data_IF_108521108428
#
_entry.id   IF_108521108428
#
_cell.length_a   1.000
_cell.length_b   1.000
_cell.length_c   1.000
_cell.angle_alpha   90.00
_cell.angle_beta   90.00
_cell.angle_gamma   90.00
#
_symmetry.space_group_name_H-M   'P 1'
#
loop_
_entity.id
_entity.type
_entity.pdbx_description
1 polymer ?
#
# COMPACT_ATOMS: atom_id res chain seq x y z
N UNK A 1 -13.59 8.88 19.34
CA UNK A 1 -12.86 7.77 18.74
C UNK A 1 -13.42 7.22 17.43
N UNK A 2 -12.81 7.50 16.24
CA UNK A 2 -12.91 6.86 15.35
C UNK A 2 -12.82 5.62 15.39
N UNK A 3 -13.60 4.19 15.44
CA UNK A 3 -13.13 3.35 15.63
C UNK A 3 -12.64 2.98 14.34
N UNK A 4 -10.70 2.71 14.61
CA UNK A 4 -9.98 2.10 12.66
C UNK A 4 -10.65 0.98 12.23
N UNK A 5 -11.49 1.21 11.42
CA UNK A 5 -11.88 -0.25 10.72
C UNK A 5 -10.76 -0.82 10.82
N UNK A 6 -10.16 -1.64 11.78
CA UNK A 6 -8.24 -2.42 11.37
C UNK A 6 -9.14 -4.05 10.34
N UNK A 7 -8.48 -3.80 9.58
CA UNK A 7 -9.04 -4.84 8.83
C UNK A 7 -7.94 -6.08 9.30
N UNK A 8 -8.76 -7.35 9.77
CA UNK A 8 -7.96 -8.61 10.10
C UNK A 8 -7.21 -8.79 9.30
N UNK A 9 -5.66 -9.57 9.99
CA UNK A 9 -4.38 -9.58 8.97
C UNK A 9 -4.92 -10.92 8.09
N UNK A 10 -4.73 -10.89 6.42
CA UNK A 10 -5.05 -11.39 6.10
C UNK A 10 -3.78 -12.11 4.94
N UNK A 11 -4.15 -13.13 4.17
CA UNK A 11 -2.92 -13.77 3.06
C UNK A 11 -3.40 -13.17 1.63
N UNK A 12 -2.52 -12.64 1.21
CA UNK A 12 -2.61 -11.96 -0.07
C UNK A 12 -1.73 -12.52 -0.97
N UNK A 13 -1.73 -13.16 -2.26
CA UNK A 13 -0.79 -13.32 -3.53
C UNK A 13 -0.80 -11.97 -4.36
N UNK A 14 0.64 -11.96 -4.58
CA UNK A 14 0.51 -10.87 -5.91
C UNK A 14 1.95 -11.52 -6.96
N UNK A 15 1.43 -11.23 -8.11
CA UNK A 15 2.66 -11.72 -9.20
C UNK A 15 2.41 -10.53 -10.28
N UNK A 16 3.33 -9.84 -10.60
CA UNK A 16 3.81 -8.62 -11.62
C UNK A 16 4.30 -9.70 -12.76
N UNK A 17 3.95 -8.33 -13.97
CA UNK A 17 4.14 -8.87 -15.18
C UNK A 17 4.20 -8.22 -16.57
N UNK A 18 4.40 -8.36 -17.46
CA UNK A 18 3.86 -7.25 -18.60
C UNK A 18 2.73 -7.30 -19.15
N UNK A 19 1.49 -8.63 -18.93
CA UNK A 19 0.44 -8.97 -19.52
C UNK A 19 -0.12 -10.21 -18.55
N UNK A 20 -1.28 -10.08 -18.27
CA UNK A 20 -2.32 -10.96 -17.49
C UNK A 20 -3.70 -11.01 -18.10
N UNK A 21 -3.72 -11.04 -19.04
CA UNK A 21 -4.77 -10.46 -20.17
C UNK A 21 -5.75 -12.38 -20.05
N UNK A 22 -4.63 -13.77 -19.91
CA UNK A 22 -5.18 -14.86 -19.70
C UNK A 22 -5.96 -15.47 -18.77
N UNK A 23 -5.14 -14.85 -17.60
CA UNK A 23 -5.44 -14.77 -16.37
C UNK A 23 -6.80 -13.87 -15.68
N UNK A 24 -7.11 -12.49 -16.46
CA UNK A 24 -8.24 -12.03 -16.33
C UNK A 24 -9.42 -12.32 -16.91
N UNK A 25 -9.17 -13.02 -17.66
CA UNK A 25 -10.71 -14.30 -18.63
C UNK A 25 -10.84 -15.33 -17.73
N UNK A 26 -9.76 -15.90 -17.01
CA UNK A 26 -10.31 -17.16 -16.63
C UNK A 26 -11.11 -16.77 -15.26
N UNK A 27 -10.08 -15.71 -14.67
CA UNK A 27 -10.92 -14.96 -13.11
C UNK A 27 -12.60 -14.70 -13.87
N UNK A 28 -12.71 -14.10 -15.05
CA UNK A 28 -13.50 -13.68 -15.23
C UNK A 28 -14.53 -15.10 -15.70
N UNK A 29 -14.81 -15.97 -16.35
CA UNK A 29 -14.76 -17.03 -16.43
C UNK A 29 -15.31 -17.96 -15.08
N UNK A 30 -14.59 -17.70 -13.91
CA UNK A 30 -14.97 -18.36 -12.57
C UNK A 30 -15.52 -17.40 -11.68
N UNK A 31 -15.76 -16.16 -11.81
CA UNK A 31 -16.23 -15.04 -11.40
C UNK A 31 -17.92 -15.09 -10.94
N UNK A 32 -17.92 -15.01 -9.82
CA UNK A 32 -20.01 -14.84 -9.51
C UNK A 32 -19.97 -13.20 -9.30
N UNK A 33 -21.31 -12.72 -8.69
CA UNK A 33 -21.47 -11.46 -9.16
C UNK A 33 -20.00 -10.71 -8.09
N UNK A 34 -19.89 -9.80 -9.15
CA UNK A 34 -18.63 -8.53 -8.24
C UNK A 34 -19.32 -7.52 -7.66
N UNK A 35 -19.25 -6.99 -6.55
CA UNK A 35 -19.72 -5.65 -5.37
C UNK A 35 -19.14 -4.54 -6.32
N UNK A 36 -20.24 -3.89 -6.44
CA UNK A 36 -19.52 -2.32 -7.36
C UNK A 36 -18.45 -1.21 -7.05
N UNK A 37 -17.79 -1.47 -5.38
CA UNK A 37 -16.93 -1.15 -4.74
C UNK A 37 -15.97 -1.72 -5.32
N UNK A 38 -15.77 -2.92 -5.47
CA UNK A 38 -14.87 -3.58 -6.30
C UNK A 38 -14.27 -3.90 -7.67
N UNK A 39 -15.88 -3.32 -8.33
CA UNK A 39 -15.55 -3.93 -9.99
C UNK A 39 -14.30 -3.13 -10.38
N UNK A 40 -14.55 -2.14 -10.44
CA UNK A 40 -13.19 -1.17 -11.01
C UNK A 40 -12.99 -0.08 -10.49
N UNK A 41 -11.44 0.55 -10.08
CA UNK A 41 -11.16 1.17 -9.35
C UNK A 41 -9.81 1.88 -9.87
N UNK A 42 -10.02 3.30 -9.92
CA UNK A 42 -8.44 3.95 -9.79
C UNK A 42 -8.03 4.42 -8.84
N UNK A 43 -7.03 4.72 -8.50
CA UNK A 43 -6.55 5.27 -7.49
C UNK A 43 -4.79 5.86 -7.46
N UNK A 44 -4.76 6.71 -7.02
CA UNK A 44 -2.91 7.46 -6.80
C UNK A 44 -2.51 7.22 -5.80
N UNK A 45 -1.16 6.80 -5.72
CA UNK A 45 -0.69 6.28 -4.52
C UNK A 45 0.64 6.69 -4.39
N UNK A 46 0.96 7.15 -2.98
CA UNK A 46 2.44 7.28 -2.80
C UNK A 46 2.95 6.32 -1.64
N UNK A 47 4.09 4.63 -2.71
CA UNK A 47 4.69 4.22 -1.78
C UNK A 47 5.90 4.62 -0.95
N UNK A 48 6.24 4.31 0.47
CA UNK A 48 7.67 4.96 1.05
C UNK A 48 8.59 3.48 0.72
N UNK A 49 9.16 3.44 0.46
CA UNK A 49 9.76 2.38 -0.08
C UNK A 49 11.33 2.61 1.14
N UNK A 50 11.73 1.49 1.55
CA UNK A 50 12.86 1.24 2.72
C UNK A 50 13.73 0.34 2.20
N UNK A 51 14.86 0.76 2.29
CA UNK A 51 16.10 -0.15 1.84
C UNK A 51 16.65 -1.26 3.09
N UNK A 52 16.00 -0.70 4.67
CA UNK A 52 16.59 -1.22 5.58
C UNK A 52 15.75 -2.27 5.75
N UNK A 53 14.32 -2.97 5.48
CA UNK A 53 13.59 -3.84 5.31
C UNK A 53 12.65 -4.05 4.61
N UNK A 54 12.09 -5.40 4.10
CA UNK A 54 11.02 -5.55 3.15
C UNK A 54 9.67 -6.26 4.32
N UNK A 55 9.92 -5.91 5.64
CA UNK A 55 9.19 -6.15 6.47
C UNK A 55 7.76 -5.31 6.67
N UNK A 56 7.67 -3.95 6.16
CA UNK A 56 6.44 -2.73 6.24
C UNK A 56 6.47 -2.73 4.99
N UNK A 57 5.19 -2.42 4.84
CA UNK A 57 4.47 -1.84 3.63
C UNK A 57 3.76 -0.70 3.66
N UNK A 58 4.44 0.67 3.34
CA UNK A 58 3.97 1.78 3.70
C UNK A 58 3.00 2.48 2.81
N UNK A 59 2.08 3.38 2.48
CA UNK A 59 1.48 3.70 1.46
C UNK A 59 1.07 4.88 1.70
N UNK A 60 0.86 6.26 0.59
CA UNK A 60 0.05 7.36 1.40
C UNK A 60 -1.22 7.06 0.25
N UNK A 61 -2.57 7.43 0.89
CA UNK A 61 -3.62 7.45 -0.58
C UNK A 61 -4.83 8.32 0.19
N UNK A 62 -5.55 8.97 -0.32
CA UNK A 62 -6.69 10.08 0.35
C UNK A 62 -5.92 10.86 1.72
N UNK A 63 -5.51 11.48 1.32
CA UNK A 63 -4.40 11.71 2.69
C UNK A 63 -4.45 11.58 3.88
N UNK A 64 -4.05 9.93 3.70
CA UNK A 64 -4.01 8.71 4.56
C UNK A 64 -2.73 7.97 4.16
N UNK A 65 -1.74 7.73 5.31
CA UNK A 65 -0.84 7.18 5.37
C UNK A 65 -1.56 5.60 6.38
N UNK A 66 -0.74 4.32 5.43
CA UNK A 66 -1.79 3.15 5.63
C UNK A 66 -0.04 2.27 5.64
N UNK A 67 0.06 1.84 7.44
CA UNK A 67 1.46 0.91 7.28
C UNK A 67 1.27 -0.56 7.48
N UNK A 68 1.28 -1.45 6.54
CA UNK A 68 1.00 -2.82 7.07
C UNK A 68 2.39 -3.43 7.75
N UNK A 69 2.53 -4.32 8.40
CA UNK A 69 3.44 -5.40 8.45
C UNK A 69 3.26 -6.79 7.92
N UNK A 70 4.43 -7.55 7.29
CA UNK A 70 4.22 -8.81 6.70
C UNK A 70 4.30 -10.00 8.58
N UNK A 71 3.36 -10.74 8.47
CA UNK A 71 3.51 -11.38 9.59
C UNK A 71 4.23 -12.85 9.21
N UNK A 72 3.92 -13.15 8.46
CA UNK A 72 4.18 -14.88 7.70
C UNK A 72 4.10 -15.08 6.10
N UNK A 73 5.00 -15.65 5.56
CA UNK A 73 5.11 -16.70 4.36
C UNK A 73 4.75 -18.45 4.42
N UNK A 74 3.86 -18.21 3.90
CA UNK A 74 3.08 -19.84 3.66
C UNK A 74 2.52 -20.15 2.30
N UNK A 75 3.23 -21.20 1.49
CA UNK A 75 3.11 -21.52 0.24
C UNK A 75 2.91 -20.41 -0.67
N UNK A 76 3.81 -19.71 -0.87
CA UNK A 76 3.85 -18.34 -1.79
C UNK A 76 2.62 -16.75 -1.41
N UNK A 77 1.74 -17.35 -0.07
CA UNK A 77 1.21 -16.70 0.18
C UNK A 77 1.80 -15.34 1.86
N UNK A 78 1.39 -14.77 1.21
CA UNK A 78 1.60 -13.68 2.30
C UNK A 78 0.41 -12.98 3.34
N UNK A 79 0.67 -13.02 4.63
CA UNK A 79 -0.23 -12.97 6.09
C UNK A 79 0.18 -11.38 5.87
N UNK A 80 -0.24 -10.51 6.08
CA UNK A 80 -0.36 -8.78 6.00
C UNK A 80 -1.06 -8.34 7.18
N UNK A 81 -0.50 -7.65 8.29
CA UNK A 81 -1.48 -6.85 9.20
C UNK A 81 -1.36 -5.51 8.92
N UNK A 82 -2.39 -5.20 9.19
CA UNK A 82 -2.51 -3.64 9.49
C UNK A 82 -1.71 -3.02 10.87
N UNK A 83 -0.44 -2.36 10.99
CA UNK A 83 -0.16 -1.44 12.19
C UNK A 83 -0.67 0.02 12.71
N UNK A 84 -0.41 0.51 11.71
CA UNK A 84 -1.23 2.06 11.56
C UNK A 84 -1.84 2.55 10.97
N UNK A 85 -2.99 3.55 10.89
CA UNK A 85 -4.02 4.37 9.46
C UNK A 85 -3.86 5.70 10.24
N UNK A 86 -3.52 6.34 9.83
CA UNK A 86 -3.18 7.69 10.36
C UNK A 86 -3.11 9.03 9.52
N UNK A 87 -4.37 9.81 9.25
CA UNK A 87 -4.43 10.97 8.30
C UNK A 87 -3.87 12.32 8.72
N UNK A 88 -3.89 13.15 7.57
CA UNK A 88 -2.58 13.84 7.21
C UNK A 88 -3.94 15.29 8.09
N UNK A 89 -2.82 16.38 8.47
CA UNK A 89 -1.79 16.04 9.09
C UNK A 89 -1.08 15.44 10.08
N UNK A 90 -0.03 14.87 10.06
CA UNK A 90 0.48 14.08 10.86
C UNK A 90 1.14 14.91 12.32
N UNK A 91 1.56 14.45 13.20
CA UNK A 91 2.10 15.07 13.97
C UNK A 91 3.77 14.60 14.31
N UNK A 92 4.76 15.28 14.64
CA UNK A 92 6.07 14.79 14.96
C UNK A 92 5.82 13.75 15.54
N UNK A 93 5.14 13.47 16.88
CA UNK A 93 5.60 12.16 17.97
C UNK A 93 5.18 10.98 17.23
N UNK A 94 3.94 10.90 15.95
CA UNK A 94 4.03 10.40 15.30
C UNK A 94 4.67 9.51 13.85
N UNK A 95 5.64 10.59 13.83
CA UNK A 95 6.52 10.41 13.32
C UNK A 95 7.72 9.60 13.85
N UNK A 96 8.38 9.88 14.87
CA UNK A 96 9.09 9.50 15.52
C UNK A 96 8.62 8.35 16.39
N UNK A 97 7.72 8.04 16.88
CA UNK A 97 7.17 7.21 17.81
C UNK A 97 6.42 5.76 16.97
N UNK A 98 6.59 6.43 15.58
CA UNK A 98 5.42 5.17 14.95
C UNK A 98 5.80 5.18 13.73
N UNK A 99 5.95 5.86 13.06
CA UNK A 99 6.18 5.91 11.45
C UNK A 99 7.61 5.26 11.34
N UNK A 100 8.90 6.53 11.71
CA UNK A 100 10.32 5.71 11.63
C UNK A 100 10.62 4.59 11.76
N UNK A 101 10.13 4.23 13.32
CA UNK A 101 10.54 2.91 13.42
C UNK A 101 9.49 1.47 12.65
N UNK A 102 8.68 1.72 12.38
CA UNK A 102 7.91 0.90 11.45
C UNK A 102 8.67 0.33 10.63
N UNK A 103 9.45 1.46 9.97
CA UNK A 103 10.39 0.88 8.74
C UNK A 103 11.99 1.08 8.89
N UNK A 104 12.04 0.50 10.53
CA UNK A 104 13.17 0.39 11.29
C UNK A 104 14.32 1.46 10.38
N UNK A 105 13.95 2.87 10.52
CA UNK A 105 14.87 3.79 10.09
C UNK A 105 15.05 4.98 11.08
N UNK A 106 16.54 5.56 11.15
CA UNK A 106 16.46 6.49 12.23
C UNK A 106 15.46 7.94 11.52
N UNK A 107 14.63 8.71 12.66
CA UNK A 107 14.17 9.80 12.11
C UNK A 107 15.17 11.04 11.84
N UNK A 108 14.89 11.79 11.11
CA UNK A 108 15.70 12.98 10.69
C UNK A 108 15.21 14.06 11.66
N UNK A 109 15.95 15.40 12.02
CA UNK A 109 15.77 16.03 12.72
C UNK A 109 13.85 16.97 12.28
N UNK A 110 13.30 16.83 13.30
CA UNK A 110 11.96 17.76 12.78
C UNK A 110 11.95 18.68 13.46
N UNK A 111 11.68 19.70 12.49
CA UNK A 111 11.91 21.31 13.12
C UNK A 111 10.15 21.48 13.96
N UNK A 112 9.13 20.94 12.78
CA UNK A 112 7.51 21.10 12.94
C UNK A 112 6.95 20.57 13.70
N UNK A 113 5.84 20.70 14.96
CA UNK A 113 5.01 19.76 15.48
C UNK A 113 3.95 18.97 14.55
N UNK A 114 3.42 19.62 13.21
CA UNK A 114 2.24 19.29 12.50
C UNK A 114 3.36 18.89 10.83
N UNK A 115 3.16 18.11 9.69
CA UNK A 115 3.50 17.78 8.75
C UNK A 115 2.10 17.33 8.10
N UNK A 116 2.06 18.24 7.00
CA UNK A 116 0.98 18.10 5.93
C UNK A 116 1.74 16.74 4.82
N UNK A 117 0.96 16.55 3.77
CA UNK A 117 1.76 15.52 2.85
C UNK A 117 2.83 15.98 2.67
N UNK A 118 3.01 16.96 1.75
CA UNK A 118 4.11 17.55 1.14
C UNK A 118 5.46 18.22 1.83
N UNK A 119 5.17 18.35 2.99
CA UNK A 119 6.16 18.74 4.00
C UNK A 119 6.75 17.49 4.18
N UNK A 120 5.83 16.09 4.80
CA UNK A 120 6.21 14.64 5.01
C UNK A 120 6.94 14.40 3.77
N UNK A 121 6.83 14.53 2.19
CA UNK A 121 7.24 13.81 1.00
C UNK A 121 8.56 14.59 1.20
N UNK A 122 8.90 15.91 1.27
CA UNK A 122 10.32 16.66 1.54
C UNK A 122 10.99 15.80 2.46
N UNK A 123 10.66 15.31 3.81
CA UNK A 123 11.24 14.69 4.92
C UNK A 123 11.78 13.15 4.41
N UNK A 124 10.92 12.89 3.42
CA UNK A 124 11.55 11.17 2.99
C UNK A 124 12.22 11.56 1.51
N UNK A 125 11.70 12.48 0.72
CA UNK A 125 13.22 12.58 0.00
C UNK A 125 14.39 12.80 0.52
N UNK A 126 14.79 13.54 1.54
CA UNK A 126 16.03 13.41 1.65
C UNK A 126 16.42 12.87 2.70
N UNK A 127 15.52 11.76 3.08
CA UNK A 127 16.10 10.98 3.96
C UNK A 127 16.78 9.65 2.99
N UNK A 128 17.97 9.30 3.61
CA UNK A 128 19.08 8.94 2.58
C UNK A 128 18.39 7.26 2.49
N UNK A 129 17.88 6.26 3.51
CA UNK A 129 17.09 5.00 3.64
C UNK A 129 15.74 4.89 2.84
N UNK A 130 15.29 6.23 2.72
CA UNK A 130 13.85 6.33 2.67
C UNK A 130 13.63 6.53 0.68
N UNK A 131 12.61 6.19 0.35
CA UNK A 131 12.28 6.35 -1.09
C UNK A 131 10.51 7.21 -1.68
N UNK A 132 9.95 8.22 -1.57
CA UNK A 132 8.66 8.33 -2.19
C UNK A 132 8.45 7.95 -3.88
N UNK A 133 7.65 6.98 -3.92
CA UNK A 133 7.33 6.05 -5.08
C UNK A 133 6.11 6.68 -5.70
N UNK A 134 5.82 7.37 -6.54
CA UNK A 134 4.19 7.52 -7.00
C UNK A 134 4.24 6.14 -7.72
N UNK A 135 3.03 6.08 -7.76
CA UNK A 135 1.97 5.24 -8.04
C UNK A 135 0.84 5.31 -8.58
N UNK A 136 0.30 5.33 -10.23
CA UNK A 136 -1.17 5.05 -10.15
C UNK A 136 -1.88 3.77 -10.63
N UNK A 137 -3.08 3.44 -10.55
CA UNK A 137 -3.49 2.43 -10.41
C UNK A 137 -4.52 1.93 -11.07
N UNK A 138 -5.02 1.19 -12.00
CA UNK A 138 -6.79 1.17 -12.33
C UNK A 138 -6.47 -0.71 -12.64
N UNK A 139 -7.79 -1.02 -11.72
CA UNK A 139 -7.59 -2.51 -11.33
C UNK A 139 -9.07 -2.68 -11.16
N UNK A 140 -8.86 -3.98 -11.69
CA UNK A 140 -10.49 -5.02 -12.56
C UNK A 140 -10.54 -6.08 -11.22
N UNK A 141 -12.04 -6.31 -10.14
CA UNK A 141 -11.93 -7.16 -9.99
C UNK A 141 -12.79 -8.23 -10.40
N UNK A 142 -12.60 -9.39 -9.38
CA UNK A 142 -13.52 -10.75 -9.46
C UNK A 142 -13.90 -11.22 -8.60
N UNK A 143 -14.42 -11.64 -8.32
CA UNK A 143 -14.95 -12.79 -7.23
C UNK A 143 -15.23 -14.24 -7.62
N UNK A 144 -13.84 -14.66 -7.13
CA UNK A 144 -13.97 -16.10 -6.95
C UNK A 144 -13.72 -16.91 -5.78
N UNK A 145 -14.69 -18.12 -5.33
CA UNK A 145 -14.66 -19.26 -4.47
C UNK A 145 -14.64 -18.29 -3.19
N UNK A 146 -15.49 -17.03 -3.35
CA UNK A 146 -15.42 -15.77 -2.44
C UNK A 146 -14.36 -15.11 -1.47
N UNK A 147 -13.73 -14.76 -2.71
CA UNK A 147 -12.29 -14.53 -2.75
C UNK A 147 -12.14 -13.27 -3.95
N UNK A 148 -11.68 -12.12 -3.19
CA UNK A 148 -11.44 -11.14 -4.26
C UNK A 148 -9.91 -11.08 -4.76
N UNK A 149 -10.37 -11.27 -6.05
CA UNK A 149 -9.33 -11.55 -7.11
C UNK A 149 -9.00 -10.12 -8.03
N UNK A 150 -7.90 -9.43 -8.46
CA UNK A 150 -7.69 -8.52 -9.15
C UNK A 150 -6.86 -8.65 -10.42
N UNK A 151 -6.85 -7.89 -10.99
CA UNK A 151 -6.16 -7.73 -12.46
C UNK A 151 -6.09 -6.10 -12.41
N UNK A 152 -4.39 -5.15 -12.24
CA UNK A 152 -4.58 -4.17 -11.95
C UNK A 152 -3.10 -3.76 -12.75
N UNK A 153 -3.37 -2.61 -14.18
CA UNK A 153 -3.00 -1.64 -14.39
C UNK A 153 -2.46 -1.20 -13.41
N UNK A 154 -0.66 -0.96 -13.58
CA UNK A 154 0.24 -0.12 -12.70
C UNK A 154 0.86 0.63 -13.35
N UNK A 155 1.09 1.90 -13.18
CA UNK A 155 2.59 2.86 -13.37
C UNK A 155 2.93 3.64 -11.96
N UNK A 156 4.27 3.06 -12.77
CA UNK A 156 5.65 3.64 -11.62
C UNK A 156 6.20 4.53 -12.34
N UNK A 157 6.69 5.95 -12.37
CA UNK A 157 7.71 6.72 -12.90
C UNK A 157 7.65 6.52 -14.38
N UNK A 158 6.83 6.80 -14.97
CA UNK A 158 6.39 6.26 -16.12
C UNK A 158 6.32 4.63 -16.89
N UNK A 159 6.91 4.03 -16.15
CA UNK A 159 6.70 2.57 -16.65
C UNK A 159 5.41 1.67 -15.98
N UNK A 160 4.99 1.25 -17.24
CA UNK A 160 3.74 0.20 -16.85
C UNK A 160 4.13 -1.19 -16.56
N UNK A 161 3.22 -1.99 -15.52
CA UNK A 161 3.23 -3.05 -15.30
C UNK A 161 1.87 -3.51 -14.90
N UNK A 162 1.69 -4.84 -15.27
CA UNK A 162 0.55 -5.34 -14.49
C UNK A 162 0.75 -6.66 -13.41
N UNK A 163 -0.54 -6.10 -12.56
CA UNK A 163 -0.30 -7.24 -11.56
C UNK A 163 -1.77 -7.82 -10.89
#
# INVERSE_FOLDING_TARGET
>A
MSLIETQEPRFEFRSFGKDFSSQAKKMKQLSGPVPKNVRARRSKEIYIVSITNDIANTKIRDDKIDIKRLIQKKDSLEQWAPVTKTEFPVLKEYLLNQFFPSLNTIAPLLDDNIYGVNAFIKIIDNHKDLCAIHVSKERFGYMVNKTICEVANVTINNTRLVT
#
